data_IF_849157771682
#
_entry.id   IF_849157771682
#
_cell.length_a   1.000
_cell.length_b   1.000
_cell.length_c   1.000
_cell.angle_alpha   90.00
_cell.angle_beta   90.00
_cell.angle_gamma   90.00
#
_symmetry.space_group_name_H-M   'P 1'
#
loop_
_entity.id
_entity.type
_entity.pdbx_description
1 polymer ?
#
# COMPACT_ATOMS: atom_id res chain seq x y z
N UNK A 1 -13.21 40.26 -8.08
CA UNK A 1 -12.91 39.01 -6.72
C UNK A 1 -14.27 38.42 -6.83
N UNK A 2 -14.03 37.38 -7.81
CA UNK A 2 -15.09 36.37 -7.48
C UNK A 2 -15.01 35.65 -6.25
N UNK A 3 -16.05 35.86 -5.65
CA UNK A 3 -16.33 34.85 -4.34
C UNK A 3 -16.69 33.62 -4.54
N UNK A 4 -15.60 32.70 -3.76
CA UNK A 4 -16.18 31.49 -3.81
C UNK A 4 -17.69 30.68 -3.62
N UNK A 5 -17.63 29.56 -4.48
CA UNK A 5 -18.94 28.76 -4.28
C UNK A 5 -19.67 28.64 -2.75
N UNK A 6 -20.39 29.20 -2.61
CA UNK A 6 -21.51 28.91 -0.88
C UNK A 6 -22.38 27.49 -1.21
N UNK A 7 -22.13 26.57 -0.86
CA UNK A 7 -23.09 25.37 -0.67
C UNK A 7 -23.69 25.13 0.76
N UNK A 8 -24.85 25.09 0.41
CA UNK A 8 -26.12 24.77 1.16
C UNK A 8 -26.11 23.49 1.59
N UNK A 9 -25.12 22.91 2.55
CA UNK A 9 -25.38 21.41 2.49
C UNK A 9 -26.09 20.69 3.57
N UNK A 10 -27.57 19.99 3.81
CA UNK A 10 -28.08 18.80 4.42
C UNK A 10 -27.40 18.01 5.47
N UNK A 11 -26.74 18.20 6.68
CA UNK A 11 -26.52 17.05 7.18
C UNK A 11 -27.19 16.32 8.62
N UNK A 12 -27.15 15.31 8.69
CA UNK A 12 -27.90 14.40 9.48
C UNK A 12 -27.07 14.99 10.94
N UNK A 13 -27.93 15.17 11.98
CA UNK A 13 -27.52 15.67 13.51
C UNK A 13 -26.16 14.78 13.94
N UNK A 14 -26.32 13.53 13.69
CA UNK A 14 -25.15 12.37 13.75
C UNK A 14 -24.00 13.25 13.50
N UNK A 15 -23.89 13.14 12.07
CA UNK A 15 -22.89 13.27 11.44
C UNK A 15 -22.47 15.09 11.73
N UNK A 16 -22.90 16.05 11.78
CA UNK A 16 -22.68 17.08 12.50
C UNK A 16 -22.13 17.19 13.78
N UNK A 17 -22.51 16.26 14.61
CA UNK A 17 -21.78 16.29 15.98
C UNK A 17 -20.45 15.52 15.48
N UNK A 18 -19.94 14.53 14.45
CA UNK A 18 -18.98 14.05 14.33
C UNK A 18 -18.16 15.26 13.49
N UNK A 19 -18.30 15.88 12.85
CA UNK A 19 -17.86 17.50 12.22
C UNK A 19 -17.35 18.06 13.03
N UNK A 20 -18.11 18.50 14.16
CA UNK A 20 -17.60 19.09 15.27
C UNK A 20 -16.38 19.19 16.01
N UNK A 21 -16.88 17.95 16.55
CA UNK A 21 -15.78 17.61 17.69
C UNK A 21 -13.97 17.19 16.76
N UNK A 22 -14.30 16.57 15.35
CA UNK A 22 -13.00 16.53 14.86
C UNK A 22 -12.71 17.90 14.31
N UNK A 23 -13.17 19.05 14.15
CA UNK A 23 -13.29 20.44 13.93
C UNK A 23 -12.35 21.01 14.89
N UNK A 24 -12.85 20.68 16.34
CA UNK A 24 -12.14 21.01 17.71
C UNK A 24 -10.96 20.13 17.85
N UNK A 25 -10.60 19.50 17.54
CA UNK A 25 -9.40 18.34 17.83
C UNK A 25 -8.54 18.77 17.14
N UNK A 26 -8.97 18.74 16.19
CA UNK A 26 -7.97 19.65 14.35
C UNK A 26 -7.44 20.92 14.52
N UNK A 27 -8.27 21.63 15.68
CA UNK A 27 -8.35 23.19 15.71
C UNK A 27 -8.13 24.04 14.48
N UNK A 28 -9.74 23.30 13.45
CA UNK A 28 -10.01 23.80 12.41
C UNK A 28 -11.28 24.36 12.16
N UNK A 29 -11.56 25.24 11.61
CA UNK A 29 -13.30 25.85 11.39
C UNK A 29 -14.09 24.71 11.03
N UNK A 30 -15.27 24.54 11.47
CA UNK A 30 -15.90 23.53 10.51
C UNK A 30 -16.24 23.74 9.33
N UNK A 31 -16.10 24.65 8.27
CA UNK A 31 -16.22 24.91 6.89
C UNK A 31 -14.90 24.24 6.63
N UNK A 32 -13.63 24.51 7.15
CA UNK A 32 -12.32 24.16 7.00
C UNK A 32 -12.08 22.62 7.25
N UNK A 33 -12.64 21.64 8.16
CA UNK A 33 -12.49 20.47 8.37
C UNK A 33 -12.96 19.92 7.04
N UNK A 34 -14.90 20.08 6.93
CA UNK A 34 -15.33 19.60 6.03
C UNK A 34 -14.44 19.62 4.00
N UNK A 35 -14.03 21.12 3.78
CA UNK A 35 -12.89 21.10 2.97
C UNK A 35 -12.00 20.44 3.16
N UNK A 36 -11.19 19.63 4.41
CA UNK A 36 -10.39 18.84 4.45
C UNK A 36 -10.42 17.72 4.31
N UNK A 37 -11.50 17.33 4.60
CA UNK A 37 -12.13 16.07 4.35
C UNK A 37 -12.40 15.67 2.81
N UNK A 38 -13.04 16.69 2.45
CA UNK A 38 -13.68 16.38 0.91
C UNK A 38 -12.16 16.22 0.21
N UNK A 39 -11.20 17.23 0.00
CA UNK A 39 -9.89 17.04 -0.43
C UNK A 39 -9.13 16.00 -0.35
N UNK A 40 -9.02 15.01 0.87
CA UNK A 40 -8.44 13.90 1.59
C UNK A 40 -9.23 12.75 0.99
N UNK A 41 -10.34 13.07 0.55
CA UNK A 41 -11.51 12.27 -0.04
C UNK A 41 -11.25 12.05 -1.64
N UNK A 42 -11.25 13.43 -2.26
CA UNK A 42 -10.78 12.93 -3.82
C UNK A 42 -9.27 13.16 -3.86
N UNK A 43 -7.97 13.44 -3.09
CA UNK A 43 -6.74 13.22 -2.64
C UNK A 43 -6.77 11.54 -2.72
N UNK A 44 -7.50 10.88 -1.46
CA UNK A 44 -7.20 9.58 -1.81
C UNK A 44 -7.73 8.67 -2.34
N UNK A 45 -8.83 8.69 -3.45
CA UNK A 45 -9.57 8.16 -4.89
C UNK A 45 -7.66 8.04 -5.84
N UNK A 46 -7.06 9.19 -5.45
CA UNK A 46 -5.69 9.48 -5.82
C UNK A 46 -4.84 8.46 -5.58
N UNK A 47 -5.34 8.05 -4.07
CA UNK A 47 -3.81 7.12 -3.58
C UNK A 47 -3.89 5.97 -3.88
N UNK A 48 -4.77 5.51 -4.87
CA UNK A 48 -4.32 4.76 -5.53
C UNK A 48 -2.73 5.22 -5.83
N UNK A 49 -1.59 4.67 -5.57
CA UNK A 49 -0.41 4.24 -6.08
C UNK A 49 -0.39 4.46 -7.58
N UNK A 50 -1.29 3.45 -8.28
CA UNK A 50 -1.25 3.30 -9.53
C UNK A 50 -0.38 1.80 -8.96
N UNK A 51 -0.61 1.16 -7.89
CA UNK A 51 0.52 -0.18 -7.64
C UNK A 51 -0.70 -1.20 -6.83
N UNK A 52 -0.60 -2.15 -7.08
CA UNK A 52 -1.33 -3.48 -6.38
C UNK A 52 -0.08 -4.17 -5.75
N UNK A 53 0.04 -4.32 -4.53
CA UNK A 53 1.06 -5.82 -3.55
C UNK A 53 0.19 -6.68 -3.16
N UNK A 54 1.22 -7.59 -3.86
CA UNK A 54 1.46 -9.22 -3.16
C UNK A 54 2.79 -9.55 -2.34
N UNK A 55 2.18 -10.78 -2.20
CA UNK A 55 3.34 -11.71 -1.74
C UNK A 55 3.54 -12.85 -2.63
N UNK A 56 4.96 -13.18 -2.14
CA UNK A 56 5.29 -15.20 -2.99
C UNK A 56 6.17 -15.49 -2.07
N UNK A 57 5.90 -16.99 -1.76
CA UNK A 57 6.50 -17.86 -0.71
C UNK A 57 7.58 -18.65 -1.79
N UNK A 58 8.71 -18.69 -1.47
CA UNK A 58 9.93 -19.43 -2.05
C UNK A 58 10.19 -20.31 -0.86
N UNK A 59 9.88 -21.64 -1.61
CA UNK A 59 11.25 -22.87 -0.65
C UNK A 59 12.22 -22.88 -1.12
N UNK A 60 12.87 -22.49 -0.22
CA UNK A 60 14.36 -22.82 -0.14
C UNK A 60 14.85 -24.36 -0.03
N UNK A 61 14.05 -25.35 0.24
CA UNK A 61 14.34 -26.63 0.31
C UNK A 61 13.89 -27.67 -0.68
N UNK A 62 13.01 -27.66 -1.60
CA UNK A 62 12.61 -28.48 -2.44
C UNK A 62 13.37 -28.99 -3.67
N UNK A 63 14.26 -28.57 -4.11
CA UNK A 63 14.79 -28.54 -5.11
C UNK A 63 16.52 -29.71 -5.35
N UNK A 64 16.81 -29.13 -4.05
CA UNK A 64 18.34 -29.64 -3.56
C UNK A 64 18.55 -29.71 -2.38
N UNK A 65 18.38 -31.12 -1.65
CA UNK A 65 18.11 -31.35 -0.95
C UNK A 65 19.43 -31.66 0.03
N UNK A 66 20.77 -32.03 -0.65
CA UNK A 66 22.04 -32.17 -0.19
C UNK A 66 22.62 -31.06 -0.11
N UNK A 67 22.40 -29.82 -0.75
CA UNK A 67 23.37 -28.88 -0.46
C UNK A 67 22.84 -27.94 1.04
N UNK A 68 23.79 -26.91 1.50
CA UNK A 68 23.67 -26.61 2.64
C UNK A 68 22.84 -25.47 2.25
N UNK A 69 21.87 -25.19 3.80
CA UNK A 69 20.91 -24.57 3.95
C UNK A 69 21.17 -22.80 3.40
N UNK A 70 22.02 -22.45 3.65
CA UNK A 70 22.95 -21.30 3.28
C UNK A 70 23.41 -20.91 1.46
N UNK A 71 23.49 -21.58 0.74
CA UNK A 71 23.52 -21.98 -0.13
C UNK A 71 22.07 -21.88 -1.35
N UNK A 72 20.97 -22.82 -0.67
CA UNK A 72 19.61 -22.69 -1.24
C UNK A 72 18.98 -21.02 -1.09
N UNK A 73 19.39 -20.70 -0.09
CA UNK A 73 18.73 -19.24 0.26
C UNK A 73 19.48 -18.12 -0.24
N UNK A 74 20.60 -18.09 -0.89
CA UNK A 74 21.36 -17.33 -1.45
C UNK A 74 20.89 -17.76 -2.94
N UNK A 75 20.21 -18.77 -3.59
CA UNK A 75 20.05 -19.27 -4.36
C UNK A 75 18.71 -18.34 -5.16
N UNK A 76 17.46 -18.69 -3.74
CA UNK A 76 16.27 -18.18 -4.09
C UNK A 76 16.91 -16.63 -3.65
N UNK A 77 17.53 -15.79 -3.34
CA UNK A 77 17.58 -14.58 -3.01
C UNK A 77 18.10 -14.10 -4.29
N UNK A 78 19.21 -14.85 -5.21
CA UNK A 78 19.99 -14.45 -6.43
C UNK A 78 18.36 -14.72 -7.57
N UNK A 79 17.68 -15.38 -7.66
CA UNK A 79 16.21 -15.59 -8.24
C UNK A 79 15.32 -14.60 -7.91
N UNK A 80 14.91 -13.85 -6.74
CA UNK A 80 14.52 -12.96 -6.63
C UNK A 80 14.71 -12.24 -7.27
N UNK A 81 16.33 -11.52 -6.75
CA UNK A 81 16.78 -10.26 -7.09
C UNK A 81 16.75 -9.92 -9.01
N UNK A 82 16.88 -11.43 -9.71
CA UNK A 82 16.38 -11.49 -11.17
C UNK A 82 15.50 -11.31 -11.29
N UNK A 83 14.06 -11.32 -10.60
CA UNK A 83 12.62 -10.94 -11.17
C UNK A 83 12.66 -9.13 -11.13
N UNK A 84 13.07 -8.65 -10.08
CA UNK A 84 13.16 -7.05 -9.86
C UNK A 84 14.08 -6.18 -11.08
N UNK A 85 15.02 -7.31 -11.42
CA UNK A 85 16.26 -6.30 -12.47
C UNK A 85 15.57 -6.32 -13.65
N UNK A 86 14.65 -7.84 -14.19
CA UNK A 86 14.26 -7.68 -15.20
C UNK A 86 12.95 -7.11 -15.18
N UNK A 87 12.20 -6.45 -14.42
CA UNK A 87 10.93 -5.85 -14.16
C UNK A 87 11.64 -4.77 -13.00
N UNK A 88 12.27 -3.59 -13.73
CA UNK A 88 12.17 -2.61 -12.87
C UNK A 88 10.95 -1.81 -12.73
N UNK A 89 9.64 -1.77 -12.93
CA UNK A 89 8.67 -1.50 -12.71
C UNK A 89 8.03 -2.06 -11.49
N UNK A 90 8.39 -2.99 -10.76
CA UNK A 90 8.04 -3.88 -9.84
C UNK A 90 8.97 -3.50 -8.69
N UNK A 91 8.55 -3.48 -7.50
CA UNK A 91 9.36 -2.46 -6.07
C UNK A 91 9.23 -3.64 -5.33
N UNK A 92 10.44 -3.91 -4.78
CA UNK A 92 10.17 -4.93 -3.34
C UNK A 92 10.04 -3.78 -2.20
N UNK A 93 9.07 -4.47 -1.40
CA UNK A 93 8.25 -3.55 -0.02
C UNK A 93 9.41 -4.47 0.65
N UNK A 94 9.03 -5.52 1.11
CA UNK A 94 9.76 -6.10 2.02
C UNK A 94 10.04 -7.70 1.58
N UNK A 95 11.18 -8.08 2.68
CA UNK A 95 11.72 -9.64 2.46
C UNK A 95 12.05 -10.19 3.58
N UNK A 96 11.33 -11.55 4.23
CA UNK A 96 12.05 -12.20 5.57
C UNK A 96 12.43 -13.69 5.53
N UNK A 97 12.35 -14.27 6.13
CA UNK A 97 13.04 -15.38 6.18
C UNK A 97 12.52 -16.14 7.24
N UNK A 98 11.50 -17.04 6.50
CA UNK A 98 10.38 -17.76 7.75
C UNK A 98 11.28 -19.15 8.10
N UNK A 99 10.45 -20.26 8.55
CA UNK A 99 10.71 -21.96 8.72
C UNK A 99 12.24 -21.70 9.46
N UNK A 100 13.05 -20.89 9.64
CA UNK A 100 14.46 -21.21 10.26
C UNK A 100 15.52 -21.18 9.10
N UNK A 101 15.10 -20.39 7.66
CA UNK A 101 15.66 -20.39 6.73
C UNK A 101 15.07 -21.58 5.86
N UNK A 102 14.62 -21.99 6.13
CA UNK A 102 13.59 -22.66 4.60
C UNK A 102 12.83 -22.59 3.69
N UNK A 103 12.51 -21.27 4.19
CA UNK A 103 11.45 -20.11 3.25
C UNK A 103 11.69 -19.05 3.42
N UNK A 104 11.25 -18.43 1.86
CA UNK A 104 11.88 -16.79 1.82
C UNK A 104 10.25 -16.20 1.57
N UNK A 105 9.90 -15.15 2.10
CA UNK A 105 8.81 -14.87 1.61
C UNK A 105 8.99 -13.33 1.31
N UNK A 106 8.58 -12.34 0.42
CA UNK A 106 8.59 -11.42 0.10
C UNK A 106 7.59 -10.50 -0.64
N UNK A 107 7.48 -9.68 -0.30
CA UNK A 107 6.66 -8.56 -0.67
C UNK A 107 6.99 -7.39 -1.81
N UNK A 108 5.95 -7.07 -2.67
CA UNK A 108 6.01 -6.33 -3.78
C UNK A 108 5.35 -5.75 -4.04
N UNK A 109 5.10 -4.37 -5.06
CA UNK A 109 3.92 -4.36 -5.83
C UNK A 109 4.46 -3.62 -7.42
N UNK A 110 3.37 -4.02 -8.05
CA UNK A 110 3.50 -4.24 -9.25
C UNK A 110 2.72 -2.62 -9.94
N UNK A 111 2.48 -2.51 -11.06
CA UNK A 111 1.93 -1.33 -11.76
C UNK A 111 0.37 -1.91 -11.92
N UNK A 112 -0.49 -1.12 -11.20
CA UNK A 112 -2.02 -1.41 -11.45
C UNK A 112 -2.58 -2.45 -12.77
N UNK A 113 -2.47 -1.32 -13.67
CA UNK A 113 -2.16 -1.73 -14.94
C UNK A 113 -1.72 -3.79 -15.42
N UNK A 114 -1.05 -4.07 -14.60
CA UNK A 114 -0.46 -5.59 -14.42
C UNK A 114 -0.77 -6.24 -13.30
N UNK A 115 -2.07 -5.58 -12.67
CA UNK A 115 -2.72 -6.27 -11.70
C UNK A 115 -3.66 -7.38 -12.10
N UNK A 116 -3.83 -8.65 -11.93
CA UNK A 116 -4.42 -9.94 -12.13
C UNK A 116 -5.60 -9.48 -10.82
N UNK A 117 -5.64 -8.30 -10.50
CA UNK A 117 -7.36 -8.32 -9.66
C UNK A 117 -7.99 -6.82 -10.05
N UNK A 118 -8.87 -7.51 -10.84
CA UNK A 118 -9.81 -6.69 -11.48
C UNK A 118 -10.89 -6.42 -10.52
#
# INVERSE_FOLDING_TARGET
MTEDAQLKIRLSQELKSILEERSKSNNRTMNGEIVNILEQALLNTKSDSGRSIYFQDMNCIEDYPKEPLHERTARVERMISDVFYRNPQYQLINIETLNDGKKIRYWYSIPRSESFRD
#
